data_IF_671515603942
#
_entry.id   IF_671515603942
#
_cell.length_a   1.000
_cell.length_b   1.000
_cell.length_c   1.000
_cell.angle_alpha   90.00
_cell.angle_beta   90.00
_cell.angle_gamma   90.00
#
_symmetry.space_group_name_H-M   'P 1'
#
loop_
_entity.id
_entity.type
_entity.pdbx_description
1 polymer ?
#
# COMPACT_ATOMS: atom_id res chain seq x y z
N UNK A 1 -4.61 -7.50 1.80
CA UNK A 1 -5.91 -8.24 1.98
C UNK A 1 -6.84 -7.23 1.03
N UNK A 2 -7.25 -5.73 1.12
CA UNK A 2 -7.98 -5.65 -0.03
C UNK A 2 -6.50 -4.82 -1.41
N UNK A 3 -6.93 -3.85 -2.59
CA UNK A 3 -6.50 -3.46 -3.60
C UNK A 3 -7.69 -2.46 -3.48
N UNK A 4 -7.30 -1.20 -3.30
CA UNK A 4 -7.75 -0.01 -3.17
C UNK A 4 -7.55 1.04 -4.35
N UNK A 5 -7.85 1.68 -5.68
CA UNK A 5 -7.60 2.57 -6.34
C UNK A 5 -7.92 3.62 -5.59
N UNK A 6 -7.18 4.91 -5.41
CA UNK A 6 -6.79 5.74 -5.35
C UNK A 6 -8.27 7.00 -6.32
N UNK A 7 -8.28 8.06 -5.65
CA UNK A 7 -9.00 8.92 -6.85
C UNK A 7 -7.60 9.53 -7.61
N UNK A 8 -6.45 9.61 -7.24
CA UNK A 8 -5.16 10.05 -7.98
C UNK A 8 -5.26 8.88 -9.06
N UNK A 9 -5.61 7.75 -8.76
CA UNK A 9 -5.32 6.60 -9.74
C UNK A 9 -4.26 5.45 -9.26
N UNK A 10 -3.83 6.03 -8.69
CA UNK A 10 -3.03 4.86 -7.82
C UNK A 10 -3.26 3.68 -7.43
N UNK A 11 -2.84 2.77 -6.94
CA UNK A 11 -3.27 1.55 -6.44
C UNK A 11 -2.47 1.07 -5.11
N UNK A 12 -3.67 1.24 -3.86
CA UNK A 12 -2.70 0.65 -2.53
C UNK A 12 -3.32 -0.28 -2.37
N UNK A 13 -2.49 -1.16 -1.94
CA UNK A 13 -2.37 -2.53 -1.27
C UNK A 13 -2.30 -2.22 0.32
N UNK A 14 -3.79 -2.83 0.57
CA UNK A 14 -4.25 -2.54 2.00
C UNK A 14 -4.29 -4.14 2.76
N UNK A 15 -3.25 -3.81 3.57
CA UNK A 15 -3.30 -5.10 4.48
C UNK A 15 -4.14 -4.74 6.17
N UNK A 16 -5.09 -5.64 6.39
CA UNK A 16 -5.24 -5.16 8.10
C UNK A 16 -4.89 -6.39 8.46
N UNK A 17 -4.21 -6.07 10.38
CA UNK A 17 -3.54 -6.75 10.57
C UNK A 17 -3.75 -6.67 12.34
N UNK A 18 -4.24 -7.88 13.07
CA UNK A 18 -4.95 -7.18 14.21
C UNK A 18 -4.05 -7.86 15.18
N UNK A 19 -2.44 -8.56 14.65
CA UNK A 19 -0.68 -9.18 15.43
C UNK A 19 -0.22 -9.10 14.40
N UNK A 20 1.20 -8.20 14.72
CA UNK A 20 2.22 -8.27 13.84
C UNK A 20 3.72 -9.70 13.91
N UNK A 21 3.01 -10.49 13.00
CA UNK A 21 3.97 -11.73 13.28
C UNK A 21 5.49 -11.90 12.52
N UNK A 22 6.58 -12.45 12.50
CA UNK A 22 7.26 -12.56 11.81
C UNK A 22 7.29 -12.72 10.43
N UNK A 23 6.19 -13.89 10.18
CA UNK A 23 5.69 -14.03 8.64
C UNK A 23 4.94 -12.60 8.09
N UNK A 24 4.54 -12.25 9.11
CA UNK A 24 4.45 -11.00 8.07
C UNK A 24 5.27 -9.81 7.72
N UNK A 25 6.45 -10.19 8.07
CA UNK A 25 7.69 -9.38 7.85
C UNK A 25 8.25 -9.68 6.59
N UNK A 26 8.30 -10.92 7.00
CA UNK A 26 8.58 -12.09 5.18
C UNK A 26 7.59 -11.41 4.18
N UNK A 27 6.34 -11.47 4.39
CA UNK A 27 5.28 -11.08 3.28
C UNK A 27 5.78 -10.15 2.66
N UNK A 28 5.81 -8.74 3.76
CA UNK A 28 5.71 -6.98 3.86
C UNK A 28 6.89 -6.91 2.71
N UNK A 29 8.21 -8.05 2.78
CA UNK A 29 9.61 -7.61 1.81
C UNK A 29 8.71 -7.98 0.69
N UNK A 30 8.60 -9.21 0.44
CA UNK A 30 7.57 -10.01 -1.12
C UNK A 30 7.57 -8.68 -1.33
N UNK A 31 6.03 -8.36 -0.25
CA UNK A 31 4.96 -7.05 -1.15
C UNK A 31 5.86 -6.07 -1.70
N UNK A 32 6.40 -5.43 -1.09
CA UNK A 32 7.56 -4.13 -1.19
C UNK A 32 8.37 -4.20 -2.99
N UNK A 33 9.41 -5.92 -2.97
CA UNK A 33 10.16 -5.95 -3.73
C UNK A 33 9.02 -5.70 -5.26
N UNK A 34 7.97 -6.55 -4.84
CA UNK A 34 7.17 -6.67 -5.92
C UNK A 34 6.20 -5.33 -6.61
N UNK A 35 6.25 -4.41 -5.50
CA UNK A 35 5.45 -3.11 -5.47
C UNK A 35 6.40 -2.24 -6.34
N UNK A 36 8.11 -2.16 -6.09
CA UNK A 36 8.96 -1.86 -6.80
C UNK A 36 9.05 -2.00 -8.18
N UNK A 37 9.16 -3.83 -8.64
CA UNK A 37 8.90 -4.06 -9.91
C UNK A 37 7.84 -3.44 -11.08
N UNK A 38 6.42 -3.81 -10.45
CA UNK A 38 5.73 -3.40 -10.69
C UNK A 38 5.37 -1.62 -11.62
N UNK A 39 5.99 -0.40 -10.32
CA UNK A 39 6.23 0.19 -10.89
C UNK A 39 7.43 0.54 -11.56
N UNK A 40 8.54 0.16 -11.81
CA UNK A 40 9.41 0.17 -12.72
C UNK A 40 8.96 -0.17 -13.85
N UNK A 41 7.96 -1.12 -14.19
CA UNK A 41 7.28 -1.63 -15.95
C UNK A 41 7.06 -0.48 -15.59
N UNK A 42 6.10 0.58 -15.05
CA UNK A 42 5.12 1.75 -15.45
C UNK A 42 4.20 1.81 -16.39
N UNK A 43 3.67 0.24 -16.41
CA UNK A 43 2.24 0.02 -17.63
C UNK A 43 1.24 0.18 -16.39
N UNK A 44 1.40 -0.20 -15.20
CA UNK A 44 -0.24 -0.32 -14.64
C UNK A 44 -0.16 0.94 -13.27
N UNK A 45 0.26 2.13 -13.60
CA UNK A 45 -0.20 3.24 -12.47
C UNK A 45 0.84 3.63 -11.20
N UNK A 46 1.23 4.01 -10.66
CA UNK A 46 1.93 4.04 -9.52
C UNK A 46 1.18 2.90 -8.35
N UNK A 47 1.65 1.85 -7.91
CA UNK A 47 1.45 1.13 -6.60
C UNK A 47 2.44 1.23 -5.44
N UNK A 48 1.62 0.99 -4.46
CA UNK A 48 1.97 1.28 -3.15
C UNK A 48 1.17 0.12 -1.68
N UNK A 49 1.78 -0.11 -1.02
CA UNK A 49 1.39 -0.77 -0.15
C UNK A 49 1.13 -0.09 1.24
N UNK A 50 0.37 -0.96 1.81
CA UNK A 50 0.17 0.12 3.80
C UNK A 50 -0.43 -1.27 4.46
N UNK A 51 0.04 -1.22 6.02
CA UNK A 51 -0.63 -1.80 6.78
C UNK A 51 -1.29 -1.13 7.88
N UNK A 52 -2.63 -1.49 8.24
CA UNK A 52 -3.61 -0.72 8.97
C UNK A 52 -3.88 -1.87 10.22
N UNK A 53 -3.16 -1.55 11.05
CA UNK A 53 -3.17 -2.11 12.65
C UNK A 53 -4.44 -2.19 13.31
N UNK A 54 -5.46 -1.68 13.04
CA UNK A 54 -7.11 -0.97 13.60
C UNK A 54 -7.49 -0.62 12.70
N UNK A 55 -8.89 -0.92 12.41
CA UNK A 55 -9.75 -0.16 11.45
C UNK A 55 -9.77 1.39 11.50
N UNK A 56 -9.31 1.93 12.37
CA UNK A 56 -9.70 3.38 12.56
C UNK A 56 -8.36 4.24 11.93
N UNK A 57 -7.48 3.47 11.87
CA UNK A 57 -5.71 3.72 10.65
C UNK A 57 -6.42 3.64 9.56
N UNK A 58 -7.23 3.10 9.06
CA UNK A 58 -7.83 2.77 7.63
C UNK A 58 -7.67 4.13 6.50
N UNK A 59 -8.72 5.17 7.37
CA UNK A 59 -8.75 5.87 7.11
C UNK A 59 -7.55 7.34 6.82
N UNK A 60 -6.95 7.05 7.85
CA UNK A 60 -5.18 7.84 7.91
C UNK A 60 -4.15 7.42 6.73
N UNK A 61 -4.65 6.22 6.15
CA UNK A 61 -3.66 5.49 5.92
C UNK A 61 -3.90 5.96 4.32
N UNK A 62 -5.82 5.85 3.74
CA UNK A 62 -5.81 6.45 2.33
C UNK A 62 -5.49 7.42 2.18
N UNK A 63 -5.53 8.60 3.11
CA UNK A 63 -5.42 10.36 3.24
C UNK A 63 -3.91 9.92 2.73
N UNK A 64 -2.84 9.84 3.42
CA UNK A 64 -1.61 9.45 3.27
C UNK A 64 -1.04 9.34 1.81
N UNK A 65 -1.95 8.51 1.34
CA UNK A 65 -1.64 7.62 0.06
C UNK A 65 -2.23 9.05 -0.96
N UNK A 66 -3.14 9.68 -0.57
CA UNK A 66 -3.29 10.55 -1.76
C UNK A 66 -2.49 11.96 -1.53
N UNK A 67 -2.27 12.15 -0.37
CA UNK A 67 -0.78 13.28 -0.19
C UNK A 67 0.40 13.31 -1.06
N UNK A 68 0.84 11.97 -1.50
CA UNK A 68 2.48 11.78 -1.33
C UNK A 68 2.48 11.80 -3.43
N UNK A 69 1.49 12.29 -3.83
CA UNK A 69 1.45 12.63 -5.68
C UNK A 69 1.14 14.19 -5.62
N UNK A 70 0.61 15.21 -4.58
CA UNK A 70 0.91 16.61 -5.11
C UNK A 70 1.57 17.10 -4.50
N UNK A 71 2.98 16.41 -3.73
CA UNK A 71 4.37 17.08 -3.60
C UNK A 71 5.30 17.03 -4.49
N UNK A 72 4.95 17.04 -5.86
CA UNK A 72 5.64 17.00 -6.93
C UNK A 72 6.31 17.98 -7.34
#
# INVERSE_FOLDING_TARGET
>A
DFLVRLQSGDILVLETKGQDTEQDKVKRRYLEEWTQAVNAHGGFGCWRWAVARQPGEIRDVIMQGEEARTGG
#
